data_IF_908950916660
#
_entry.id   IF_908950916660
#
_cell.length_a   1.000
_cell.length_b   1.000
_cell.length_c   1.000
_cell.angle_alpha   90.00
_cell.angle_beta   90.00
_cell.angle_gamma   90.00
#
_symmetry.space_group_name_H-M   'P 1'
#
loop_
_entity.id
_entity.type
_entity.pdbx_description
1 polymer ?
#
# COMPACT_ATOMS: atom_id res chain seq x y z
N UNK A 1 -15.62 -9.91 -5.99
CA UNK A 1 -14.94 -10.52 -6.97
C UNK A 1 -15.95 -12.21 -6.99
N UNK A 2 -16.58 -12.11 -8.42
CA UNK A 2 -17.74 -12.99 -8.54
C UNK A 2 -16.91 -14.20 -9.35
N UNK A 3 -16.17 -14.53 -9.15
CA UNK A 3 -15.08 -15.51 -10.32
C UNK A 3 -15.81 -16.76 -10.93
N UNK A 4 -16.39 -17.36 -9.44
CA UNK A 4 -17.22 -18.87 -9.44
C UNK A 4 -18.22 -18.89 -10.11
N UNK A 5 -19.41 -17.92 -10.46
CA UNK A 5 -20.65 -18.28 -10.18
C UNK A 5 -20.72 -18.65 -11.51
N UNK A 6 -20.10 -18.45 -12.72
CA UNK A 6 -20.05 -19.02 -13.94
C UNK A 6 -19.24 -20.16 -14.17
N UNK A 7 -18.39 -20.61 -13.04
CA UNK A 7 -17.47 -21.58 -13.80
C UNK A 7 -18.09 -22.76 -13.70
N UNK A 8 -19.21 -23.17 -13.97
CA UNK A 8 -19.49 -24.53 -13.91
C UNK A 8 -20.65 -24.49 -15.21
N UNK A 9 -20.96 -22.86 -15.51
CA UNK A 9 -20.96 -23.07 -17.39
C UNK A 9 -20.53 -22.38 -17.89
N UNK A 10 -19.28 -22.12 -17.87
CA UNK A 10 -17.63 -22.13 -18.69
C UNK A 10 -17.23 -23.69 -18.72
N UNK A 11 -17.20 -24.52 -17.57
CA UNK A 11 -16.91 -26.31 -17.83
C UNK A 11 -17.59 -26.80 -18.66
N UNK A 12 -18.87 -26.13 -18.99
CA UNK A 12 -19.98 -26.80 -19.35
C UNK A 12 -20.03 -26.43 -21.20
N UNK A 13 -19.16 -25.10 -21.23
CA UNK A 13 -19.35 -24.43 -22.61
C UNK A 13 -17.65 -25.54 -23.27
N UNK A 14 -17.07 -25.40 -22.33
CA UNK A 14 -15.87 -26.23 -22.81
C UNK A 14 -15.95 -27.66 -23.23
N UNK A 15 -17.25 -28.22 -22.81
CA UNK A 15 -17.47 -29.64 -23.19
C UNK A 15 -17.33 -30.46 -22.23
N UNK A 16 -17.15 -30.19 -20.56
CA UNK A 16 -17.03 -31.30 -19.72
C UNK A 16 -18.43 -31.58 -19.08
N UNK A 17 -18.54 -32.86 -18.87
CA UNK A 17 -19.55 -33.37 -18.27
C UNK A 17 -19.86 -34.39 -17.55
N UNK A 18 -20.94 -34.54 -16.44
CA UNK A 18 -20.67 -35.69 -15.76
C UNK A 18 -19.53 -35.60 -14.61
N UNK A 19 -19.41 -36.67 -14.49
CA UNK A 19 -17.78 -36.44 -13.11
C UNK A 19 -16.84 -35.81 -13.57
N UNK A 20 -16.12 -35.32 -15.07
CA UNK A 20 -15.15 -34.66 -15.28
C UNK A 20 -15.40 -33.08 -14.85
N UNK A 21 -16.77 -32.99 -15.22
CA UNK A 21 -17.16 -31.55 -14.90
C UNK A 21 -16.57 -31.42 -13.40
N UNK A 22 -17.80 -32.26 -12.57
CA UNK A 22 -17.81 -31.86 -11.22
C UNK A 22 -15.99 -31.42 -10.61
N UNK A 23 -15.35 -32.76 -10.89
CA UNK A 23 -13.92 -32.66 -10.25
C UNK A 23 -12.81 -31.41 -10.84
N UNK A 24 -13.16 -30.83 -12.37
CA UNK A 24 -13.16 -29.75 -12.88
C UNK A 24 -13.11 -28.56 -12.27
N UNK A 25 -14.60 -28.54 -11.54
CA UNK A 25 -15.34 -26.84 -10.97
C UNK A 25 -14.60 -26.91 -9.86
N UNK A 26 -14.49 -28.35 -8.76
CA UNK A 26 -14.01 -28.47 -7.77
C UNK A 26 -12.82 -28.25 -7.97
N UNK A 27 -11.63 -28.35 -8.16
CA UNK A 27 -10.51 -27.87 -8.43
C UNK A 27 -10.31 -26.61 -8.25
N UNK A 28 -10.86 -25.86 -9.41
CA UNK A 28 -10.77 -24.59 -10.25
C UNK A 28 -11.46 -23.91 -8.94
N UNK A 29 -12.13 -24.22 -8.15
CA UNK A 29 -12.58 -23.53 -6.80
C UNK A 29 -11.77 -23.65 -5.71
N UNK A 30 -10.90 -24.52 -5.52
CA UNK A 30 -9.98 -24.64 -4.45
C UNK A 30 -8.31 -23.48 -4.98
N UNK A 31 -8.54 -23.67 -6.62
CA UNK A 31 -7.45 -22.44 -6.71
C UNK A 31 -7.92 -21.32 -6.45
N UNK A 32 -9.16 -20.68 -6.92
CA UNK A 32 -9.57 -19.54 -6.68
C UNK A 32 -9.62 -19.16 -4.72
N UNK A 33 -9.72 -20.11 -4.36
CA UNK A 33 -9.59 -19.79 -3.09
C UNK A 33 -8.59 -19.55 -2.42
N UNK A 34 -6.91 -20.26 -2.82
CA UNK A 34 -5.84 -19.96 -2.33
C UNK A 34 -5.46 -18.89 -2.93
N UNK A 35 -5.87 -18.48 -4.46
CA UNK A 35 -5.71 -17.41 -5.08
C UNK A 35 -5.73 -15.80 -4.35
N UNK A 36 -7.33 -16.08 -3.80
CA UNK A 36 -7.71 -15.04 -2.81
C UNK A 36 -7.24 -15.00 -1.31
N UNK A 37 -6.56 -15.95 -0.76
CA UNK A 37 -5.90 -16.05 0.23
C UNK A 37 -4.55 -15.66 -0.03
N UNK A 38 -3.62 -15.52 -1.02
CA UNK A 38 -2.56 -14.84 -0.78
C UNK A 38 -2.61 -13.86 -1.36
N UNK A 39 -3.52 -12.58 -2.23
CA UNK A 39 -4.08 -11.71 -2.30
C UNK A 39 -4.07 -10.93 -0.87
N UNK A 40 -5.08 -11.71 -0.52
CA UNK A 40 -5.35 -11.20 0.72
C UNK A 40 -4.36 -10.94 1.92
N UNK A 41 -3.32 -11.58 1.52
CA UNK A 41 -2.18 -11.71 2.53
C UNK A 41 -1.17 -10.25 2.16
N UNK A 42 -1.03 -10.33 0.70
CA UNK A 42 -0.08 -9.11 0.18
C UNK A 42 -1.02 -7.59 0.31
N UNK A 43 -2.33 -7.70 0.46
CA UNK A 43 -2.59 -6.58 0.60
C UNK A 43 -2.54 -6.64 2.30
N UNK A 44 -2.43 -7.77 3.02
CA UNK A 44 -2.30 -6.90 4.33
C UNK A 44 -0.99 -6.46 4.82
N UNK A 45 -0.28 -7.42 4.02
CA UNK A 45 1.73 -6.49 4.40
C UNK A 45 1.97 -5.37 3.44
N UNK A 46 0.78 -4.80 2.46
CA UNK A 46 1.15 -3.38 2.27
C UNK A 46 0.70 -2.86 2.81
N UNK A 47 -0.46 -3.13 3.42
CA UNK A 47 -1.32 -2.12 4.32
C UNK A 47 -0.45 -1.98 5.91
N UNK A 48 0.49 -2.89 6.51
CA UNK A 48 1.27 -3.13 7.58
C UNK A 48 2.48 -2.04 7.50
N UNK A 49 3.12 -2.58 5.90
CA UNK A 49 4.39 -1.53 5.43
C UNK A 49 3.86 0.13 5.21
N UNK A 50 2.86 0.22 4.81
CA UNK A 50 2.15 1.54 4.92
C UNK A 50 2.06 2.61 6.21
N UNK A 51 1.69 1.99 7.45
CA UNK A 51 1.42 2.27 8.47
C UNK A 51 2.56 1.99 9.11
N UNK A 52 3.31 1.60 9.39
CA UNK A 52 4.86 1.39 9.61
C UNK A 52 5.69 2.89 9.17
N UNK A 53 5.82 3.38 7.91
CA UNK A 53 6.16 4.18 7.69
C UNK A 53 5.71 5.20 7.96
N UNK A 54 4.10 5.48 8.22
CA UNK A 54 3.67 6.70 9.19
C UNK A 54 4.07 6.97 10.22
N UNK A 55 4.25 5.35 10.90
CA UNK A 55 4.61 5.38 12.46
C UNK A 55 6.15 5.88 12.51
N UNK A 56 7.27 5.80 11.49
CA UNK A 56 8.18 5.69 11.61
C UNK A 56 8.35 7.37 11.20
N UNK A 57 7.40 8.25 10.27
CA UNK A 57 7.49 9.76 9.93
C UNK A 57 7.05 10.26 11.32
N UNK A 58 5.95 9.97 12.02
CA UNK A 58 5.72 11.02 13.28
C UNK A 58 6.79 10.11 14.02
N UNK A 59 7.54 9.31 14.49
CA UNK A 59 8.38 9.01 15.08
C UNK A 59 9.70 10.20 15.50
N UNK A 60 9.92 10.41 14.19
CA UNK A 60 11.18 11.52 13.58
C UNK A 60 10.28 12.65 13.67
N UNK A 61 9.70 12.91 13.51
CA UNK A 61 8.86 14.76 13.91
C UNK A 61 8.99 14.58 15.43
N UNK A 62 8.38 13.60 15.99
CA UNK A 62 8.31 13.93 18.07
C UNK A 62 9.78 13.78 18.28
N UNK A 63 10.80 12.97 17.89
CA UNK A 63 12.19 13.21 18.25
C UNK A 63 12.45 14.25 17.31
N UNK A 64 12.90 14.38 18.05
CA UNK A 64 13.90 15.86 17.81
C UNK A 64 14.72 16.02 16.75
N UNK A 65 14.84 14.52 15.80
CA UNK A 65 16.19 14.37 15.14
C UNK A 65 15.55 15.01 13.72
N UNK A 66 15.17 15.95 13.82
CA UNK A 66 14.59 17.25 12.45
C UNK A 66 15.38 18.51 12.55
N UNK A 67 16.07 18.45 13.52
CA UNK A 67 17.13 19.23 14.10
C UNK A 67 18.10 18.76 14.34
N UNK A 68 19.28 19.11 13.37
CA UNK A 68 20.72 17.95 13.13
C UNK A 68 21.29 18.39 14.48
N UNK A 69 22.03 17.44 15.00
CA UNK A 69 22.80 17.00 15.98
C UNK A 69 24.07 17.49 15.94
N UNK A 70 24.06 18.71 16.00
CA UNK A 70 26.06 18.78 16.78
C UNK A 70 26.30 17.91 17.29
N UNK A 71 27.37 16.93 17.21
CA UNK A 71 27.99 16.49 18.23
C UNK A 71 29.08 17.41 19.03
N UNK A 72 28.48 18.03 20.03
CA UNK A 72 29.62 18.63 21.39
C UNK A 72 29.81 20.24 21.47
N UNK A 73 28.77 20.22 22.30
CA UNK A 73 28.54 21.40 23.24
C UNK A 73 28.89 21.22 24.34
N UNK A 74 29.93 20.84 25.47
CA UNK A 74 30.47 21.16 26.53
C UNK A 74 30.38 22.73 26.83
N UNK A 75 30.01 23.45 27.55
CA UNK A 75 30.59 24.73 28.03
C UNK A 75 29.75 26.33 27.68
N UNK A 76 29.22 26.83 28.50
CA UNK A 76 29.57 28.26 28.61
C UNK A 76 28.77 29.07 27.52
N UNK A 77 27.59 30.14 27.55
CA UNK A 77 27.53 31.34 27.23
C UNK A 77 28.68 32.15 26.35
N UNK A 78 27.79 32.36 24.98
CA UNK A 78 28.12 33.34 24.62
C UNK A 78 27.21 33.55 23.43
N UNK A 79 26.75 34.75 22.99
CA UNK A 79 26.37 35.63 22.00
C UNK A 79 26.96 35.47 21.22
N UNK A 80 26.88 35.49 19.65
CA UNK A 80 26.82 36.09 18.36
C UNK A 80 25.98 35.92 17.06
N UNK A 81 25.14 36.36 16.70
CA UNK A 81 24.77 36.68 15.22
C UNK A 81 25.55 36.07 13.92
N UNK A 82 25.66 35.31 13.08
CA UNK A 82 25.43 35.94 11.68
C UNK A 82 24.74 34.64 11.21
N UNK A 83 24.17 35.10 9.72
CA UNK A 83 23.69 34.34 8.78
C UNK A 83 24.69 33.46 7.87
N UNK A 84 24.20 32.27 7.58
CA UNK A 84 24.79 31.51 6.45
C UNK A 84 23.74 30.09 5.73
N UNK A 85 23.34 31.27 4.69
CA UNK A 85 22.32 30.43 3.56
C UNK A 85 22.90 29.13 3.13
N UNK A 86 22.16 28.05 3.31
CA UNK A 86 22.24 26.74 1.84
C UNK A 86 21.88 25.45 3.00
N UNK A 87 20.71 25.15 3.23
CA UNK A 87 20.49 23.94 3.44
C UNK A 87 19.53 23.53 2.83
N UNK A 88 19.20 22.75 1.67
CA UNK A 88 17.77 22.26 0.42
C UNK A 88 16.74 21.80 1.71
N UNK A 89 15.65 22.78 1.39
CA UNK A 89 14.47 22.05 1.57
C UNK A 89 14.35 21.18 0.84
N UNK A 90 13.89 20.24 1.17
CA UNK A 90 13.00 18.99 0.27
C UNK A 90 11.40 19.47 -0.17
N UNK A 91 11.89 20.18 -1.70
CA UNK A 91 10.42 21.13 -1.85
C UNK A 91 9.09 20.48 -1.66
N UNK A 92 8.28 20.40 -1.12
CA UNK A 92 6.61 19.99 -1.24
C UNK A 92 6.66 19.71 -2.72
N UNK A 93 6.26 17.98 -2.73
CA UNK A 93 5.88 17.49 -3.87
C UNK A 93 4.51 18.40 -3.74
N UNK A 94 4.62 18.56 -4.96
CA UNK A 94 2.83 19.60 -5.13
C UNK A 94 1.67 18.69 -5.71
N UNK A 95 1.03 18.47 -4.68
CA UNK A 95 -0.50 17.79 -5.69
C UNK A 95 -0.88 18.83 -6.25
N UNK A 96 -0.38 18.52 -7.91
CA UNK A 96 -1.59 18.77 -9.03
C UNK A 96 -1.61 17.98 -10.06
N UNK A 97 -1.73 16.42 -10.33
CA UNK A 97 -2.13 16.25 -11.65
C UNK A 97 -3.26 16.06 -11.42
N UNK A 98 -4.43 16.83 -11.54
CA UNK A 98 -5.52 16.60 -12.22
C UNK A 98 -6.17 15.59 -13.28
N UNK A 99 -5.93 14.46 -13.25
CA UNK A 99 -6.09 13.24 -13.95
C UNK A 99 -8.11 12.80 -13.80
N UNK A 100 -8.61 13.40 -14.54
CA UNK A 100 -10.16 12.52 -14.25
C UNK A 100 -10.26 11.44 -14.21
N UNK A 101 -10.82 10.57 -13.21
CA UNK A 101 -11.66 9.49 -13.69
C UNK A 101 -12.34 9.38 -12.47
N UNK A 102 -13.64 9.93 -12.21
CA UNK A 102 -14.52 9.45 -11.28
C UNK A 102 -14.87 7.88 -11.55
N UNK A 103 -15.11 6.86 -10.79
CA UNK A 103 -15.33 6.03 -10.77
C UNK A 103 -16.90 6.31 -9.68
N UNK A 104 -17.97 6.89 -10.29
CA UNK A 104 -19.15 6.26 -8.98
C UNK A 104 -19.07 5.07 -9.17
N UNK A 105 -19.06 4.59 -8.09
CA UNK A 105 -19.33 2.86 -7.69
C UNK A 105 -21.09 3.38 -7.72
N UNK A 106 -21.65 4.12 -8.27
CA UNK A 106 -23.45 3.72 -7.95
C UNK A 106 -23.88 2.65 -8.41
N UNK A 107 -24.60 1.76 -7.34
CA UNK A 107 -25.34 0.72 -7.34
C UNK A 107 -25.62 0.30 -8.57
N UNK A 108 -25.46 -1.03 -8.88
CA UNK A 108 -26.83 -2.01 -9.25
C UNK A 108 -25.94 -3.57 -9.63
#
# INVERSE_FOLDING_TARGET
MEFHENLHDLAVKEGLKGRKLQKAVESFTWNITILKGQADLLKHARNEVQENLKQIHYAALTSSLSKGGQPGQTTSSSSSSLESRNGRGLHSIAEKATGEAELVDEDF
#
